data_IF_963030874374
#
_entry.id   IF_963030874374
#
_cell.length_a   1.000
_cell.length_b   1.000
_cell.length_c   1.000
_cell.angle_alpha   90.00
_cell.angle_beta   90.00
_cell.angle_gamma   90.00
#
_symmetry.space_group_name_H-M   'P 1'
#
loop_
_entity.id
_entity.type
_entity.pdbx_description
1 polymer ?
#
# COMPACT_ATOMS: atom_id res chain seq x y z
N UNK A 1 -20.53 61.68 13.04
CA UNK A 1 -20.89 59.79 13.25
C UNK A 1 -21.81 59.38 12.23
N UNK A 2 -22.58 59.56 11.23
CA UNK A 2 -23.16 59.21 9.81
C UNK A 2 -22.24 58.93 9.05
N UNK A 3 -21.50 59.61 8.66
CA UNK A 3 -20.34 59.40 7.69
C UNK A 3 -19.40 58.90 7.72
N UNK A 4 -19.65 58.45 8.99
CA UNK A 4 -17.97 57.41 9.39
C UNK A 4 -18.88 55.88 9.47
N UNK A 5 -20.11 55.83 9.78
CA UNK A 5 -20.51 54.32 8.89
C UNK A 5 -20.38 53.95 7.81
N UNK A 6 -20.83 55.35 7.36
CA UNK A 6 -21.10 54.82 5.48
C UNK A 6 -19.87 54.24 4.71
N UNK A 7 -18.26 54.74 5.52
CA UNK A 7 -17.05 54.79 5.31
C UNK A 7 -17.18 52.80 5.58
N UNK A 8 -17.25 52.95 6.74
CA UNK A 8 -17.08 51.56 6.89
C UNK A 8 -17.61 50.15 6.69
N UNK A 9 -18.68 50.92 5.69
CA UNK A 9 -19.73 49.55 5.16
C UNK A 9 -19.42 49.84 3.75
N UNK A 10 -18.66 50.41 3.05
CA UNK A 10 -17.96 50.53 2.08
C UNK A 10 -16.58 49.82 1.61
N UNK A 11 -16.02 49.84 2.68
CA UNK A 11 -14.86 49.26 2.89
C UNK A 11 -14.91 47.66 2.93
N UNK A 12 -15.96 47.27 4.07
CA UNK A 12 -16.05 45.91 4.14
C UNK A 12 -16.66 44.83 2.49
N UNK A 13 -16.93 46.02 1.90
CA UNK A 13 -17.62 45.33 0.45
C UNK A 13 -16.22 44.56 -0.88
N UNK A 14 -15.15 45.72 -0.43
CA UNK A 14 -14.12 45.81 -1.37
C UNK A 14 -12.75 45.02 -0.56
N UNK A 15 -13.09 44.54 0.64
CA UNK A 15 -11.51 43.58 1.39
C UNK A 15 -13.20 42.11 1.57
N UNK A 16 -13.72 41.55 0.82
CA UNK A 16 -14.10 40.23 0.53
C UNK A 16 -13.18 39.65 -0.57
N UNK A 17 -11.89 39.10 0.54
CA UNK A 17 -11.11 37.96 -0.98
C UNK A 17 -12.15 37.59 -1.50
N UNK A 18 -12.23 38.04 -3.07
CA UNK A 18 -12.60 36.81 -3.81
C UNK A 18 -12.17 35.33 -3.63
N UNK A 19 -13.00 34.32 -3.42
CA UNK A 19 -12.58 33.08 -2.70
C UNK A 19 -12.18 32.64 -3.97
N UNK A 20 -10.61 32.21 -3.97
CA UNK A 20 -10.04 31.75 -4.90
C UNK A 20 -10.65 30.26 -4.93
N UNK A 21 -11.18 29.93 -6.07
CA UNK A 21 -11.67 28.75 -6.42
C UNK A 21 -10.49 27.62 -5.89
N UNK A 22 -10.69 26.35 -4.87
CA UNK A 22 -9.81 26.13 -4.15
C UNK A 22 -9.71 24.99 -5.29
N UNK A 23 -7.91 25.02 -5.74
CA UNK A 23 -7.53 24.21 -6.88
C UNK A 23 -6.58 23.18 -6.02
N UNK A 24 -7.68 21.93 -6.49
CA UNK A 24 -7.23 20.62 -5.65
C UNK A 24 -6.20 20.08 -6.28
N UNK A 25 -5.24 20.53 -6.22
CA UNK A 25 -3.58 20.32 -7.26
C UNK A 25 -2.55 19.65 -6.43
N UNK A 26 -2.83 19.55 -5.16
CA UNK A 26 -1.92 18.81 -4.03
C UNK A 26 -2.53 18.17 -2.92
N UNK A 27 -1.63 16.94 -2.56
CA UNK A 27 -2.79 16.66 -1.29
C UNK A 27 -3.05 17.20 -0.22
N UNK A 28 -2.08 18.00 0.13
CA UNK A 28 -2.03 18.54 1.44
C UNK A 28 -3.29 20.09 1.33
N UNK A 29 -3.73 20.71 0.27
CA UNK A 29 -4.41 21.20 -0.11
C UNK A 29 -6.18 20.72 -0.10
N UNK A 30 -6.13 19.33 -0.15
CA UNK A 30 -7.24 18.78 -0.34
C UNK A 30 -7.73 18.59 0.98
N UNK A 31 -6.37 18.12 1.86
CA UNK A 31 -7.02 17.45 3.06
C UNK A 31 -7.04 18.30 4.23
N UNK A 32 -6.71 19.99 4.10
CA UNK A 32 -6.70 20.60 4.30
C UNK A 32 -8.31 21.84 4.38
N UNK A 33 -8.50 21.53 2.96
CA UNK A 33 -9.61 22.08 3.04
C UNK A 33 -10.99 21.37 3.26
N UNK A 34 -10.65 19.96 3.41
CA UNK A 34 -11.96 18.77 4.22
C UNK A 34 -11.69 19.13 5.25
N UNK A 35 -10.59 18.81 6.30
CA UNK A 35 -10.69 19.20 7.46
C UNK A 35 -11.22 20.63 8.06
N UNK A 36 -11.10 21.68 7.02
CA UNK A 36 -11.67 23.25 7.14
C UNK A 36 -13.30 23.20 7.05
N UNK A 37 -13.87 21.98 6.39
CA UNK A 37 -15.28 22.07 5.41
C UNK A 37 -16.06 21.01 7.07
N UNK A 38 -15.05 20.17 7.54
CA UNK A 38 -15.35 19.23 8.79
C UNK A 38 -15.90 19.78 9.77
N UNK A 39 -14.56 21.09 10.33
CA UNK A 39 -14.73 22.49 11.56
C UNK A 39 -15.57 22.98 11.17
N UNK A 40 -16.65 23.41 9.95
CA UNK A 40 -17.28 23.89 9.58
C UNK A 40 -18.73 23.44 10.03
N UNK A 41 -18.71 22.13 9.71
CA UNK A 41 -19.81 20.96 10.26
C UNK A 41 -20.21 20.64 11.64
N UNK A 42 -18.62 20.24 12.10
CA UNK A 42 -18.97 20.62 13.81
C UNK A 42 -19.13 21.35 14.62
N UNK A 43 -19.16 22.79 13.77
CA UNK A 43 -19.64 24.25 14.47
C UNK A 43 -21.31 24.64 14.22
N UNK A 44 -21.82 23.52 13.44
CA UNK A 44 -23.26 23.77 12.91
C UNK A 44 -23.72 25.42 11.41
N UNK A 45 -22.25 25.25 11.03
CA UNK A 45 -22.11 25.88 9.66
C UNK A 45 -22.61 25.33 8.73
N UNK A 46 -23.70 24.65 8.80
CA UNK A 46 -23.83 23.35 7.67
C UNK A 46 -23.99 24.12 5.87
N UNK A 47 -24.46 25.39 6.13
CA UNK A 47 -24.49 25.98 4.23
C UNK A 47 -22.84 25.83 3.90
N UNK A 48 -21.93 26.60 4.90
CA UNK A 48 -20.88 26.76 4.74
C UNK A 48 -19.96 25.51 4.26
N UNK A 49 -20.18 24.54 5.17
CA UNK A 49 -19.67 23.27 5.30
C UNK A 49 -20.33 22.70 4.08
N UNK A 50 -21.30 22.46 3.75
CA UNK A 50 -21.93 21.87 2.46
C UNK A 50 -21.13 22.79 1.18
N UNK A 51 -20.78 23.85 1.26
CA UNK A 51 -20.43 24.53 -0.04
C UNK A 51 -18.96 24.20 -0.20
N UNK A 52 -18.22 24.19 1.05
CA UNK A 52 -17.13 23.36 0.62
C UNK A 52 -16.77 21.91 0.57
N UNK A 53 -17.75 20.96 0.81
CA UNK A 53 -17.76 19.55 0.82
C UNK A 53 -18.18 19.21 -0.87
N UNK A 54 -19.19 20.03 -1.17
CA UNK A 54 -19.54 20.20 -2.50
C UNK A 54 -18.30 20.18 -3.65
N UNK A 55 -17.40 21.27 -3.48
CA UNK A 55 -16.25 21.66 -4.15
C UNK A 55 -15.43 20.48 -4.13
N UNK A 56 -14.86 19.67 -2.51
CA UNK A 56 -14.20 18.46 -3.05
C UNK A 56 -15.08 17.24 -3.56
N UNK A 57 -16.21 17.17 -3.63
CA UNK A 57 -17.18 16.24 -4.25
C UNK A 57 -17.14 16.51 -5.60
N UNK A 58 -17.37 17.53 -6.34
CA UNK A 58 -16.96 18.07 -8.06
C UNK A 58 -15.84 17.54 -8.30
N UNK A 59 -14.55 16.76 -7.56
CA UNK A 59 -13.09 16.89 -7.60
C UNK A 59 -13.17 15.48 -7.37
N UNK A 60 -13.96 14.38 -6.90
CA UNK A 60 -13.87 13.33 -6.72
C UNK A 60 -13.80 12.70 -6.01
N UNK A 61 -13.85 13.41 -4.45
CA UNK A 61 -13.10 13.13 -3.44
C UNK A 61 -14.22 12.23 -2.28
N UNK A 62 -14.17 11.09 -2.25
CA UNK A 62 -15.66 10.04 -1.88
C UNK A 62 -15.86 10.52 -0.49
N UNK A 63 -15.21 10.83 0.08
CA UNK A 63 -16.15 11.13 1.75
C UNK A 63 -16.38 12.91 1.79
N UNK A 64 -15.94 13.71 0.80
CA UNK A 64 -16.87 14.51 0.62
C UNK A 64 -18.44 14.64 -0.13
N UNK A 65 -18.23 13.41 -0.53
CA UNK A 65 -19.51 13.10 -1.91
C UNK A 65 -20.55 12.47 -0.80
N UNK A 66 -19.87 11.97 0.38
CA UNK A 66 -20.58 11.43 1.30
C UNK A 66 -21.52 12.67 1.98
N UNK A 67 -20.72 13.11 2.70
CA UNK A 67 -21.18 14.73 3.36
C UNK A 67 -22.18 15.61 2.36
N UNK A 68 -22.00 15.91 1.18
CA UNK A 68 -22.98 16.32 0.28
C UNK A 68 -24.50 15.59 0.08
N UNK A 69 -24.26 14.46 -0.13
CA UNK A 69 -24.86 13.37 0.55
C UNK A 69 -26.32 13.33 1.45
N UNK A 70 -25.25 13.68 2.71
CA UNK A 70 -25.80 13.86 4.03
C UNK A 70 -26.67 15.05 3.93
N UNK A 71 -26.17 16.03 3.14
CA UNK A 71 -27.08 17.25 3.05
C UNK A 71 -28.37 17.38 2.42
N UNK A 72 -28.35 16.70 1.71
CA UNK A 72 -29.80 16.52 0.34
C UNK A 72 -30.19 16.01 0.76
N UNK A 73 -30.07 14.83 1.44
CA UNK A 73 -31.10 13.92 2.62
C UNK A 73 -31.85 14.28 3.95
N UNK A 74 -31.02 15.66 4.70
CA UNK A 74 -31.99 15.88 5.87
C UNK A 74 -33.06 16.79 5.46
N UNK A 75 -34.03 16.24 6.31
CA UNK A 75 -35.70 16.41 6.26
C UNK A 75 -35.60 17.88 6.75
N UNK A 76 -34.84 18.61 7.08
CA UNK A 76 -35.32 19.75 7.45
C UNK A 76 -35.13 21.02 6.28
N UNK A 77 -34.78 20.34 4.84
CA UNK A 77 -34.22 21.44 3.77
C UNK A 77 -35.05 21.87 2.76
N UNK A 78 -35.96 23.15 2.29
CA UNK A 78 -36.86 23.37 1.46
C UNK A 78 -35.99 22.71 0.18
N UNK A 79 -34.97 22.27 -0.72
CA UNK A 79 -34.53 22.16 -1.32
C UNK A 79 -33.99 20.92 -1.30
N UNK A 80 -34.65 19.54 -0.79
CA UNK A 80 -34.32 18.15 -0.87
C UNK A 80 -34.76 17.58 -1.77
N UNK A 81 -33.46 17.03 -2.10
CA UNK A 81 -33.69 16.50 -3.78
C UNK A 81 -33.19 14.67 -3.36
N UNK A 82 -33.71 13.86 -3.17
CA UNK A 82 -33.94 12.71 -2.68
C UNK A 82 -32.57 12.06 -3.32
N UNK A 83 -33.37 12.17 -5.08
CA UNK A 83 -32.16 11.90 -6.25
C UNK A 83 -30.70 12.21 -6.20
N UNK A 84 -30.85 13.55 -5.56
CA UNK A 84 -28.93 14.18 -5.49
C UNK A 84 -28.55 13.48 -4.33
N UNK A 85 -29.07 13.28 -3.34
CA UNK A 85 -28.46 12.52 -2.05
C UNK A 85 -28.19 11.34 -2.43
N UNK A 86 -29.44 10.37 -2.89
CA UNK A 86 -28.72 9.24 -3.73
C UNK A 86 -27.78 8.67 -4.60
N UNK A 87 -27.48 9.51 -5.72
CA UNK A 87 -26.29 9.74 -6.62
C UNK A 87 -25.65 10.43 -5.81
N UNK A 88 -25.25 11.61 -5.03
CA UNK A 88 -23.83 11.73 -4.78
C UNK A 88 -23.29 10.22 -3.59
N UNK A 89 -24.20 10.08 -2.63
CA UNK A 89 -24.02 8.54 -1.56
C UNK A 89 -23.29 7.27 -2.77
N UNK A 90 -24.05 6.52 -3.58
CA UNK A 90 -24.00 6.19 -5.08
C UNK A 90 -22.24 6.58 -5.31
N UNK A 91 -21.94 7.75 -5.36
CA UNK A 91 -20.25 8.26 -6.19
C UNK A 91 -19.31 7.58 -4.73
N UNK A 92 -19.74 8.37 -3.44
CA UNK A 92 -18.99 8.23 -2.58
C UNK A 92 -18.66 6.39 -2.39
N UNK A 93 -19.57 5.41 -2.12
CA UNK A 93 -19.81 3.72 -2.15
C UNK A 93 -19.02 3.69 -3.45
N UNK A 94 -18.73 4.09 -4.53
CA UNK A 94 -18.22 3.68 -5.48
C UNK A 94 -16.53 4.24 -5.44
N UNK A 95 -16.51 4.96 -5.00
CA UNK A 95 -14.99 5.43 -4.22
C UNK A 95 -14.34 4.87 -2.80
N UNK A 96 -15.15 3.76 -2.82
CA UNK A 96 -14.73 3.30 -1.34
C UNK A 96 -15.21 3.63 0.38
N UNK A 97 -16.06 4.61 0.63
CA UNK A 97 -16.81 5.28 1.40
C UNK A 97 -17.80 4.31 2.14
N UNK A 98 -17.12 3.98 3.11
CA UNK A 98 -17.81 2.30 3.96
C UNK A 98 -19.49 2.63 4.32
N UNK A 99 -19.17 4.31 4.87
CA UNK A 99 -20.44 4.88 5.32
C UNK A 99 -21.83 5.60 4.66
N UNK A 100 -20.85 6.01 3.11
CA UNK A 100 -21.46 6.03 1.82
C UNK A 100 -22.37 4.74 1.34
N UNK A 101 -21.81 3.48 1.51
CA UNK A 101 -22.29 2.54 0.95
C UNK A 101 -23.66 2.26 2.33
N UNK A 102 -23.63 2.37 3.65
CA UNK A 102 -24.65 2.33 4.59
C UNK A 102 -25.94 3.24 3.92
N UNK A 103 -25.41 4.72 3.93
CA UNK A 103 -26.68 5.95 3.64
C UNK A 103 -26.99 5.43 1.71
N UNK A 104 -26.44 4.73 1.41
CA UNK A 104 -26.79 4.44 -0.50
C UNK A 104 -27.97 3.51 -0.28
N UNK A 105 -27.80 2.10 0.46
CA UNK A 105 -28.58 1.50 0.50
C UNK A 105 -29.76 1.86 2.00
N UNK A 106 -29.88 2.60 2.68
CA UNK A 106 -30.75 3.20 3.23
C UNK A 106 -32.09 3.88 2.45
N UNK A 107 -31.40 4.73 1.86
CA UNK A 107 -31.52 5.71 1.00
C UNK A 107 -32.66 5.33 0.18
N UNK A 108 -32.14 4.42 -1.04
CA UNK A 108 -32.58 3.31 -1.56
C UNK A 108 -33.74 2.55 -1.61
N UNK A 109 -33.76 2.34 0.17
CA UNK A 109 -34.52 1.51 0.61
C UNK A 109 -36.06 1.99 1.27
N UNK A 110 -35.74 3.70 1.33
CA UNK A 110 -36.64 4.38 2.07
C UNK A 110 -37.52 4.79 0.77
N UNK A 111 -36.63 4.79 -0.89
CA UNK A 111 -37.47 5.44 -1.84
C UNK A 111 -38.15 4.94 -2.65
N UNK A 112 -38.70 5.57 -3.47
CA UNK A 112 -39.88 5.18 -4.91
C UNK A 112 -38.79 4.58 -5.95
N UNK A 113 -39.02 3.41 -6.58
CA UNK A 113 -37.74 2.64 -7.75
C UNK A 113 -37.56 4.22 -8.83
N UNK A 114 -38.74 4.92 -8.80
CA UNK A 114 -38.52 6.00 -10.27
C UNK A 114 -37.32 6.94 -9.88
N UNK A 115 -37.59 7.42 -8.45
CA UNK A 115 -36.30 8.79 -7.73
C UNK A 115 -35.26 7.41 -7.76
N UNK A 116 -34.50 6.09 -7.24
CA UNK A 116 -33.74 5.57 -7.32
C UNK A 116 -33.49 5.86 -8.77
N UNK A 117 -33.85 5.61 -10.03
CA UNK A 117 -33.48 4.90 -11.43
C UNK A 117 -33.17 6.12 -12.08
N UNK A 118 -33.63 7.16 -11.17
CA UNK A 118 -33.29 8.97 -11.90
C UNK A 118 -31.69 9.08 -11.29
N UNK A 119 -31.71 8.67 -9.75
CA UNK A 119 -30.52 8.77 -9.13
C UNK A 119 -29.39 8.20 -9.51
N UNK A 120 -29.32 6.93 -9.92
CA UNK A 120 -28.41 6.06 -10.62
C UNK A 120 -28.45 6.22 -11.82
N UNK A 121 -29.05 7.19 -12.41
CA UNK A 121 -29.00 7.62 -13.96
C UNK A 121 -28.27 8.43 -13.76
N UNK A 122 -28.29 9.59 -13.08
CA UNK A 122 -27.45 10.70 -12.95
C UNK A 122 -26.11 10.14 -12.41
N UNK A 123 -25.88 9.44 -11.65
CA UNK A 123 -24.44 8.89 -11.24
C UNK A 123 -23.29 8.41 -12.14
N UNK A 124 -24.43 7.35 -13.16
CA UNK A 124 -23.39 7.01 -14.01
C UNK A 124 -23.26 7.75 -15.09
N UNK A 125 -24.17 9.28 -15.25
CA UNK A 125 -23.57 10.06 -16.47
C UNK A 125 -22.62 11.35 -15.59
N UNK A 126 -22.24 10.71 -14.61
CA UNK A 126 -21.41 12.21 -13.66
C UNK A 126 -20.10 11.62 -14.04
N UNK A 127 -19.73 13.23 -14.34
CA UNK A 127 -17.98 13.21 -14.04
C UNK A 127 -17.55 14.44 -13.44
N UNK A 128 -16.49 14.21 -12.65
CA UNK A 128 -15.56 15.31 -12.01
C UNK A 128 -15.35 16.39 -12.74
N UNK A 129 -14.93 17.44 -11.98
CA UNK A 129 -14.70 18.44 -13.06
C UNK A 129 -13.11 18.68 -12.70
N UNK A 130 -12.58 18.78 -13.71
CA UNK A 130 -11.24 18.78 -14.46
C UNK A 130 -10.45 19.91 -13.51
N UNK A 131 -10.16 19.65 -12.74
CA UNK A 131 -8.67 20.78 -11.61
C UNK A 131 -8.23 21.47 -12.74
N UNK A 132 -7.40 22.73 -12.42
CA UNK A 132 -6.97 23.63 -13.36
C UNK A 132 -5.67 23.28 -13.64
N UNK A 133 -4.96 22.19 -12.61
CA UNK A 133 -3.66 22.03 -13.00
C UNK A 133 -3.50 20.63 -13.98
N UNK A 134 -4.92 20.18 -14.01
CA UNK A 134 -4.73 18.87 -15.07
C UNK A 134 -4.71 19.40 -16.19
N UNK A 135 -5.17 21.22 -16.49
CA UNK A 135 -5.08 21.93 -17.86
C UNK A 135 -3.84 22.82 -18.32
N UNK A 136 -3.17 23.11 -16.95
CA UNK A 136 -2.18 23.81 -17.22
C UNK A 136 -0.74 23.28 -17.07
N UNK A 137 0.02 23.34 -18.18
CA UNK A 137 1.67 22.30 -17.79
C UNK A 137 2.01 22.66 -16.15
N UNK A 138 2.58 21.79 -15.63
CA UNK A 138 2.59 21.47 -14.01
C UNK A 138 3.73 22.72 -13.96
N UNK A 139 3.72 23.59 -12.61
CA UNK A 139 4.43 24.77 -12.33
C UNK A 139 5.36 24.25 -11.60
N UNK A 140 5.14 22.72 -11.26
CA UNK A 140 6.21 21.98 -10.70
C UNK A 140 7.56 22.06 -11.45
N UNK A 141 8.47 23.14 -11.16
CA UNK A 141 9.82 22.95 -11.53
C UNK A 141 10.05 21.58 -10.66
N UNK A 142 11.09 20.84 -11.12
CA UNK A 142 12.12 19.97 -10.13
C UNK A 142 13.09 21.09 -10.02
N UNK A 143 12.91 21.48 -8.80
CA UNK A 143 13.65 21.81 -8.23
C UNK A 143 15.12 21.91 -7.21
N UNK A 144 15.24 20.34 -8.04
CA UNK A 144 16.28 19.65 -7.74
C UNK A 144 16.32 18.55 -8.93
N UNK A 145 17.89 18.72 -8.72
CA UNK A 145 18.50 17.36 -10.08
C UNK A 145 17.84 16.08 -10.03
N UNK A 146 17.44 15.86 -8.68
CA UNK A 146 17.01 13.96 -8.60
C UNK A 146 16.30 14.10 -9.63
N UNK A 147 14.88 15.17 -9.71
CA UNK A 147 13.42 14.45 -10.34
C UNK A 147 14.04 15.08 -11.80
N UNK A 148 13.00 13.94 -12.33
CA UNK A 148 12.69 13.51 -14.01
C UNK A 148 11.33 13.99 -14.00
N UNK A 149 11.10 14.71 -15.06
CA UNK A 149 9.63 14.92 -15.83
C UNK A 149 9.00 14.08 -16.43
N UNK A 150 8.07 13.43 -16.23
CA UNK A 150 7.57 12.26 -16.97
C UNK A 150 5.75 12.60 -17.33
N UNK A 151 5.76 13.71 -18.58
CA UNK A 151 4.53 14.49 -18.76
C UNK A 151 5.02 15.57 -17.81
N UNK A 152 4.09 15.75 -16.78
CA UNK A 152 3.66 16.59 -15.79
C UNK A 152 3.76 16.36 -14.16
N UNK A 153 4.86 15.12 -14.10
CA UNK A 153 4.59 14.50 -12.80
C UNK A 153 6.64 14.33 -12.45
N UNK A 154 6.80 14.76 -11.17
CA UNK A 154 7.91 14.89 -11.05
C UNK A 154 7.90 13.38 -10.53
N UNK A 155 9.79 12.36 -11.12
CA UNK A 155 9.43 11.03 -11.14
C UNK A 155 11.14 10.78 -10.76
N UNK A 156 11.46 10.11 -9.49
CA UNK A 156 12.89 10.10 -8.76
C UNK A 156 13.04 8.29 -9.06
N UNK A 157 14.11 8.27 -9.56
CA UNK A 157 14.64 6.83 -9.74
C UNK A 157 15.29 6.62 -8.49
N UNK A 158 14.95 5.38 -8.08
CA UNK A 158 15.57 4.63 -6.75
C UNK A 158 17.48 4.02 -7.49
N UNK A 159 17.96 4.64 -6.36
CA UNK A 159 19.63 4.40 -6.50
C UNK A 159 19.71 3.25 -7.01
N UNK A 160 19.30 2.14 -6.88
CA UNK A 160 19.52 0.83 -7.16
C UNK A 160 18.79 0.10 -8.44
N UNK A 161 18.13 1.25 -8.76
CA UNK A 161 17.19 1.01 -10.31
C UNK A 161 18.14 1.37 -11.25
N UNK A 162 18.48 0.40 -12.53
CA UNK A 162 18.74 0.27 -13.82
C UNK A 162 18.34 1.80 -14.74
N UNK A 163 18.78 2.44 -15.26
CA UNK A 163 18.36 4.10 -16.16
C UNK A 163 17.84 3.01 -17.23
N UNK A 164 18.12 2.24 -17.91
CA UNK A 164 17.17 1.56 -18.98
C UNK A 164 16.15 1.12 -18.71
N UNK A 165 15.92 0.28 -17.54
CA UNK A 165 14.42 0.14 -16.70
C UNK A 165 13.62 1.36 -16.45
N UNK A 166 14.56 1.92 -16.05
CA UNK A 166 13.67 3.56 -15.86
C UNK A 166 13.48 3.95 -16.86
N UNK A 167 14.15 4.30 -17.71
CA UNK A 167 13.72 4.76 -18.93
C UNK A 167 12.49 4.22 -19.51
N UNK A 168 12.54 2.80 -19.97
CA UNK A 168 11.08 2.01 -20.28
C UNK A 168 9.66 2.28 -19.35
N UNK A 169 10.45 1.78 -18.11
CA UNK A 169 9.11 2.39 -17.33
C UNK A 169 8.63 3.74 -17.45
N UNK A 170 9.35 4.82 -17.44
CA UNK A 170 8.93 6.23 -18.05
C UNK A 170 7.45 6.09 -19.00
N UNK A 171 7.67 5.22 -19.72
CA UNK A 171 7.29 4.86 -20.96
C UNK A 171 5.75 4.44 -20.55
N UNK A 172 5.77 3.55 -20.14
CA UNK A 172 4.77 2.94 -19.33
C UNK A 172 3.64 3.52 -18.14
N UNK A 173 4.64 4.66 -17.29
CA UNK A 173 3.88 5.65 -16.48
C UNK A 173 3.22 6.49 -17.43
N UNK A 174 3.80 7.61 -18.51
CA UNK A 174 3.50 7.88 -19.34
C UNK A 174 1.82 7.21 -19.64
N UNK A 175 1.80 6.43 -20.24
CA UNK A 175 0.65 5.80 -21.21
C UNK A 175 -0.30 5.87 -20.04
N UNK A 176 0.07 5.13 -18.58
CA UNK A 176 -0.99 4.68 -17.72
C UNK A 176 -1.56 5.95 -17.01
N UNK A 177 -0.59 7.61 -17.32
CA UNK A 177 -1.45 8.65 -17.06
C UNK A 177 -2.30 9.67 -18.06
N UNK A 178 -2.14 8.93 -19.36
CA UNK A 178 -2.87 9.75 -20.10
C UNK A 178 -3.94 8.62 -20.77
N UNK A 179 -4.22 7.52 -19.87
CA UNK A 179 -5.66 6.74 -19.99
C UNK A 179 -6.49 6.66 -18.81
N UNK A 180 -6.07 7.75 -17.77
CA UNK A 180 -6.89 7.97 -16.38
C UNK A 180 -7.73 7.87 -16.50
N UNK A 181 -8.78 8.73 -17.46
CA UNK A 181 -9.77 8.92 -17.46
C UNK A 181 -10.88 8.05 -17.88
N UNK A 182 -10.03 6.95 -18.80
CA UNK A 182 -10.55 5.98 -19.64
C UNK A 182 -10.85 4.62 -18.29
N UNK A 183 -9.77 4.47 -17.80
CA UNK A 183 -9.25 3.30 -16.51
C UNK A 183 -10.54 3.77 -15.56
N UNK A 184 -10.95 5.07 -15.20
CA UNK A 184 -11.31 5.54 -13.95
C UNK A 184 -12.24 6.44 -13.86
N UNK A 185 -13.42 6.91 -14.35
CA UNK A 185 -13.69 8.30 -15.13
C UNK A 185 -14.56 8.77 -14.58
N UNK A 186 -14.53 8.88 -12.59
CA UNK A 186 -15.07 8.62 -11.65
C UNK A 186 -14.36 10.06 -10.33
N UNK A 187 -12.65 9.25 -10.54
CA UNK A 187 -11.88 9.33 -9.57
C UNK A 187 -10.55 9.48 -10.35
N UNK A 188 -10.35 9.81 -11.32
CA UNK A 188 -9.19 10.09 -12.39
C UNK A 188 -8.80 11.32 -11.85
N UNK A 189 -8.96 12.33 -11.18
CA UNK A 189 -8.72 13.69 -10.65
C UNK A 189 -7.51 13.47 -9.60
N UNK A 190 -7.96 12.13 -8.96
CA UNK A 190 -7.25 11.76 -7.68
C UNK A 190 -5.60 11.95 -7.89
N UNK A 191 -4.70 11.28 -9.08
CA UNK A 191 -3.28 11.47 -9.93
C UNK A 191 -2.99 12.80 -9.63
N UNK A 192 -3.88 13.75 -9.87
CA UNK A 192 -3.27 15.28 -9.91
C UNK A 192 -2.78 15.33 -8.22
N UNK A 193 -3.22 14.72 -7.09
CA UNK A 193 -2.76 15.00 -5.50
C UNK A 193 -1.82 14.03 -5.43
N UNK A 194 -1.08 13.94 -6.54
CA UNK A 194 0.23 12.63 -6.26
C UNK A 194 1.34 14.19 -6.65
N UNK A 195 2.02 14.04 -5.05
CA UNK A 195 3.06 14.85 -5.63
C UNK A 195 3.95 14.68 -6.40
N UNK A 196 4.90 13.66 -6.22
CA UNK A 196 5.90 13.04 -7.09
C UNK A 196 6.18 11.63 -6.96
N UNK A 197 6.58 10.84 -8.01
CA UNK A 197 6.65 9.02 -8.16
C UNK A 197 8.05 9.04 -7.99
N UNK A 198 8.81 7.84 -6.82
CA UNK A 198 10.03 7.00 -6.94
C UNK A 198 9.29 5.44 -7.58
N UNK A 199 10.29 5.45 -8.49
CA UNK A 199 10.25 3.94 -9.72
C UNK A 199 11.82 3.82 -8.79
N UNK A 200 10.67 2.55 -8.56
CA UNK A 200 11.78 1.91 -7.38
C UNK A 200 12.32 0.45 -8.19
N UNK A 201 13.18 -0.74 -7.77
CA UNK A 201 13.35 -1.52 -8.25
C UNK A 201 12.31 -2.79 -8.19
N UNK A 202 11.85 -3.39 -9.16
CA UNK A 202 10.84 -4.61 -9.20
C UNK A 202 10.86 -5.15 -10.88
N UNK A 203 10.65 -6.51 -10.64
CA UNK A 203 10.91 -7.91 -11.60
C UNK A 203 9.72 -8.65 -11.39
N UNK A 204 9.55 -9.29 -12.01
CA UNK A 204 8.61 -10.77 -12.73
C UNK A 204 7.55 -10.44 -12.16
N UNK A 205 6.71 -10.40 -11.25
CA UNK A 205 5.16 -10.29 -10.86
C UNK A 205 5.29 -8.79 -9.80
N UNK A 206 6.21 -8.90 -9.35
CA UNK A 206 6.58 -7.75 -8.48
C UNK A 206 5.49 -6.09 -8.66
N UNK A 207 4.24 -6.09 -8.23
CA UNK A 207 3.83 -4.86 -8.81
C UNK A 207 3.59 -4.16 -7.55
N UNK A 208 4.17 -3.68 -6.64
CA UNK A 208 4.02 -2.65 -5.35
C UNK A 208 3.91 -1.17 -6.02
N UNK A 209 2.71 -0.84 -5.13
CA UNK A 209 2.72 0.53 -5.21
C UNK A 209 2.15 0.71 -3.41
N UNK A 210 2.70 1.78 -3.14
CA UNK A 210 2.00 2.46 -2.03
C UNK A 210 2.53 3.90 -1.95
N UNK A 211 2.52 4.55 -1.28
CA UNK A 211 2.46 5.58 -0.25
C UNK A 211 3.46 5.50 0.70
N UNK A 212 4.75 6.39 0.37
CA UNK A 212 5.69 6.04 1.32
C UNK A 212 5.49 7.10 2.20
N UNK A 213 5.17 7.22 3.48
CA UNK A 213 4.58 7.99 4.57
C UNK A 213 5.91 9.07 4.97
N UNK A 214 6.96 8.54 4.96
CA UNK A 214 8.43 9.01 5.20
C UNK A 214 8.70 10.54 4.32
N UNK A 215 8.77 9.97 2.87
CA UNK A 215 8.97 10.56 1.48
C UNK A 215 7.76 11.64 1.30
N UNK A 216 6.46 11.23 1.70
CA UNK A 216 5.17 12.18 1.33
C UNK A 216 4.65 11.38 0.07
N UNK A 217 5.31 10.96 -0.94
CA UNK A 217 4.80 10.70 -2.03
C UNK A 217 4.72 8.99 -2.63
N UNK A 218 4.43 8.85 -3.45
CA UNK A 218 3.99 7.04 -3.88
C UNK A 218 5.17 6.48 -4.55
N UNK A 219 5.74 5.24 -4.04
CA UNK A 219 6.75 4.29 -4.42
C UNK A 219 5.79 3.44 -5.59
N UNK A 220 6.53 3.00 -6.61
CA UNK A 220 6.48 1.94 -7.66
C UNK A 220 7.15 1.38 -7.85
N UNK A 221 6.79 0.06 -8.24
CA UNK A 221 7.25 -1.34 -8.71
C UNK A 221 7.74 -0.66 -10.44
N UNK A 222 8.78 -0.84 -10.81
CA UNK A 222 9.37 -1.20 -12.08
C UNK A 222 8.50 -2.26 -12.96
N UNK A 223 8.29 -3.41 -11.97
CA UNK A 223 7.77 -4.44 -12.66
C UNK A 223 6.25 -4.17 -13.34
N UNK A 224 5.51 -3.00 -13.36
CA UNK A 224 4.28 -2.47 -14.13
C UNK A 224 4.64 -2.78 -15.55
N UNK A 225 6.08 -2.39 -15.74
CA UNK A 225 6.34 -1.80 -17.00
C UNK A 225 6.30 -3.68 -17.61
N UNK A 226 6.42 -4.86 -17.15
CA UNK A 226 5.92 -6.27 -17.92
C UNK A 226 4.70 -6.49 -18.39
N UNK A 227 3.48 -5.28 -17.68
CA UNK A 227 2.24 -5.44 -18.03
C UNK A 227 2.13 -5.64 -19.97
N UNK A 228 1.31 -6.06 -20.11
CA UNK A 228 0.45 -5.87 -21.40
C UNK A 228 0.16 -4.29 -22.42
N UNK A 229 -0.77 -3.82 -20.95
CA UNK A 229 -1.29 -2.64 -21.12
C UNK A 229 -0.93 -1.31 -19.89
N UNK A 230 -0.78 -0.29 -19.80
CA UNK A 230 -0.96 0.63 -18.80
C UNK A 230 -1.63 0.81 -17.89
N UNK A 231 -3.10 -0.07 -18.03
CA UNK A 231 -4.07 -0.18 -17.63
C UNK A 231 -4.28 -0.84 -15.75
N UNK A 232 -3.74 -1.13 -15.74
CA UNK A 232 -3.65 -1.37 -14.25
C UNK A 232 -2.99 -0.62 -13.62
N UNK A 233 -1.56 0.09 -13.75
CA UNK A 233 -0.57 0.87 -13.02
C UNK A 233 -1.42 2.08 -13.15
N UNK A 234 -2.46 2.37 -14.24
CA UNK A 234 -3.49 3.24 -13.97
C UNK A 234 -4.50 3.91 -12.65
N UNK A 235 -4.51 2.25 -13.04
CA UNK A 235 -6.15 2.27 -11.79
C UNK A 235 -5.42 1.95 -10.24
N UNK A 236 -3.66 1.54 -10.21
CA UNK A 236 -2.85 1.47 -9.11
C UNK A 236 -2.73 2.53 -8.62
N UNK A 237 -2.34 3.84 -8.83
CA UNK A 237 -2.13 5.36 -8.72
C UNK A 237 -3.24 5.96 -8.10
N UNK A 238 -4.14 5.65 -8.63
CA UNK A 238 -5.33 6.39 -8.01
C UNK A 238 -6.32 5.34 -6.97
N UNK A 239 -5.93 3.83 -6.82
CA UNK A 239 -6.36 2.99 -5.66
C UNK A 239 -5.28 3.85 -4.55
N UNK A 240 -3.85 3.93 -4.69
CA UNK A 240 -2.92 4.06 -3.78
C UNK A 240 -3.24 5.58 -3.09
N UNK A 241 -4.21 6.47 -3.76
CA UNK A 241 -3.92 7.85 -3.47
C UNK A 241 -5.35 7.84 -2.93
N UNK A 242 -6.15 7.00 -3.35
CA UNK A 242 -7.46 6.51 -2.52
C UNK A 242 -6.67 6.24 -0.86
N UNK A 243 -6.58 5.50 -0.94
CA UNK A 243 -5.91 3.99 0.62
C UNK A 243 -5.09 5.95 1.00
N UNK A 244 -4.58 6.43 0.47
CA UNK A 244 -3.55 7.35 1.21
C UNK A 244 -4.78 8.37 1.89
N UNK A 245 -5.49 9.19 1.11
CA UNK A 245 -6.04 10.06 1.43
C UNK A 245 -7.17 10.13 2.58
N UNK A 246 -8.20 8.92 2.55
CA UNK A 246 -8.52 8.18 3.43
C UNK A 246 -7.82 7.89 4.77
N UNK A 247 -7.17 7.17 4.75
CA UNK A 247 -6.16 7.18 6.22
C UNK A 247 -5.46 8.10 6.65
N UNK A 248 -5.61 9.58 6.21
CA UNK A 248 -5.57 11.17 6.46
C UNK A 248 -7.00 11.71 6.75
N UNK A 249 -7.90 11.43 6.19
CA UNK A 249 -9.38 11.74 7.01
C UNK A 249 -10.04 10.66 8.37
N UNK A 250 -9.95 11.74 9.17
CA UNK A 250 -10.89 11.48 10.44
C UNK A 250 -11.89 10.42 10.60
N UNK A 251 -12.81 11.00 9.84
CA UNK A 251 -14.04 10.55 9.37
C UNK A 251 -14.75 9.20 8.37
N UNK A 252 -13.67 8.86 7.92
CA UNK A 252 -13.81 8.10 6.59
C UNK A 252 -12.95 6.66 6.73
N UNK A 253 -13.47 5.62 6.52
CA UNK A 253 -13.34 4.46 6.45
C UNK A 253 -13.31 3.60 4.82
N UNK A 254 -12.45 3.28 4.34
CA UNK A 254 -12.12 2.78 2.93
C UNK A 254 -12.33 1.51 2.88
N UNK A 255 -13.66 1.50 2.29
CA UNK A 255 -13.90 -0.19 1.75
C UNK A 255 -12.92 -0.79 0.64
N UNK A 256 -11.43 -0.98 0.92
CA UNK A 256 -10.55 -1.79 -0.05
C UNK A 256 -11.27 -2.65 -0.95
N UNK A 257 -11.11 -2.70 -1.99
CA UNK A 257 -11.96 -3.46 -2.83
C UNK A 257 -11.16 -4.81 -2.92
N UNK A 258 -9.33 -4.73 -2.60
CA UNK A 258 -8.84 -5.71 -3.10
C UNK A 258 -7.77 -5.52 -1.72
N UNK A 259 -7.74 -4.83 -0.40
CA UNK A 259 -6.96 -4.95 0.91
C UNK A 259 -8.16 -5.14 1.93
N UNK A 260 -7.21 -5.60 3.44
CA UNK A 260 -8.31 -5.94 4.43
C UNK A 260 -7.15 -5.91 5.63
N UNK A 261 -7.72 -6.30 6.85
CA UNK A 261 -7.02 -6.96 8.04
C UNK A 261 -7.48 -8.23 8.82
N UNK A 262 -6.70 -8.68 9.39
CA UNK A 262 -6.46 -9.84 9.88
C UNK A 262 -5.63 -9.97 11.21
N UNK A 263 -6.16 -9.47 12.10
CA UNK A 263 -5.87 -8.72 13.21
C UNK A 263 -4.67 -7.53 12.63
N UNK A 264 -3.22 -7.87 13.39
CA UNK A 264 -2.67 -6.87 13.02
C UNK A 264 -2.04 -6.70 11.73
N UNK A 265 -1.83 -7.88 11.00
CA UNK A 265 -1.38 -7.95 9.44
C UNK A 265 -2.41 -7.74 8.80
N UNK A 266 -1.93 -6.41 7.82
CA UNK A 266 -2.31 -6.29 6.65
C UNK A 266 -2.34 -7.33 5.13
N UNK A 267 -2.93 -7.17 4.59
CA UNK A 267 -3.50 -8.21 3.79
C UNK A 267 -3.81 -7.51 2.13
N UNK A 268 -3.08 -7.23 1.21
CA UNK A 268 -3.13 -6.62 -0.19
C UNK A 268 -3.35 -7.51 -1.17
N UNK A 269 -4.43 -7.93 -1.80
CA UNK A 269 -4.71 -8.56 -2.55
C UNK A 269 -3.78 -8.06 -4.14
N UNK A 270 -4.56 -8.94 -5.29
CA UNK A 270 -4.02 -8.05 -6.68
C UNK A 270 -5.37 -7.78 -7.57
N UNK A 271 -4.42 -6.60 -8.06
CA UNK A 271 -5.49 -5.92 -8.81
C UNK A 271 -5.90 -6.49 -10.34
N UNK A 272 -5.63 -7.78 -10.49
CA UNK A 272 -5.75 -8.74 -11.62
C UNK A 272 -6.68 -9.84 -11.99
N UNK A 273 -7.94 -9.42 -12.57
CA UNK A 273 -8.94 -10.28 -12.45
C UNK A 273 -9.12 -11.45 -12.34
N UNK A 274 -7.84 -12.28 -12.27
CA UNK A 274 -7.96 -13.50 -12.78
C UNK A 274 -7.00 -14.13 -11.86
N UNK A 275 -6.73 -13.50 -10.63
CA UNK A 275 -5.84 -13.66 -9.42
C UNK A 275 -6.55 -14.23 -7.96
N UNK A 276 -8.24 -14.15 -8.33
CA UNK A 276 -8.89 -15.19 -7.14
C UNK A 276 -8.95 -14.02 -5.85
N UNK A 277 -9.06 -12.95 -5.73
CA UNK A 277 -8.41 -12.42 -4.72
C UNK A 277 -9.40 -13.22 -3.22
N UNK A 278 -10.66 -13.02 -2.77
CA UNK A 278 -11.80 -13.92 -2.41
C UNK A 278 -11.04 -15.25 -1.93
N UNK A 279 -10.41 -15.96 -2.88
CA UNK A 279 -9.66 -17.53 -2.45
C UNK A 279 -8.49 -16.87 -1.56
N UNK A 280 -7.84 -16.31 -1.83
CA UNK A 280 -6.38 -15.72 -0.94
C UNK A 280 -7.00 -15.15 0.24
N UNK A 281 -7.64 -14.49 0.42
CA UNK A 281 -7.66 -13.73 1.56
C UNK A 281 -8.63 -14.96 2.78
N UNK A 282 -9.42 -15.07 1.82
CA UNK A 282 -9.93 -16.50 2.87
C UNK A 282 -9.03 -17.61 3.40
N UNK A 283 -8.16 -17.89 2.49
CA UNK A 283 -6.88 -18.47 2.73
C UNK A 283 -6.52 -18.38 3.93
N UNK A 284 -5.69 -17.26 3.31
CA UNK A 284 -4.82 -16.46 4.32
C UNK A 284 -5.37 -15.91 5.80
N UNK A 285 -6.91 -15.63 5.89
CA UNK A 285 -7.10 -15.26 7.14
C UNK A 285 -7.30 -17.02 7.65
N UNK A 286 -7.63 -18.32 7.32
CA UNK A 286 -8.01 -19.73 8.05
C UNK A 286 -6.44 -20.10 8.51
N UNK A 287 -5.16 -19.78 7.74
CA UNK A 287 -3.92 -19.61 7.81
C UNK A 287 -3.11 -18.74 9.42
N UNK A 288 -3.79 -17.67 9.32
CA UNK A 288 -3.16 -16.98 11.00
C UNK A 288 -4.29 -17.29 11.38
N UNK A 289 -5.53 -17.87 11.15
CA UNK A 289 -6.16 -18.38 12.14
C UNK A 289 -5.62 -19.40 13.20
N UNK A 290 -5.32 -20.40 12.17
CA UNK A 290 -4.62 -21.74 12.23
C UNK A 290 -3.22 -21.61 12.88
N UNK A 291 -2.19 -20.55 13.02
CA UNK A 291 -1.13 -19.98 13.35
C UNK A 291 -1.09 -20.12 15.03
N UNK A 292 -2.85 -19.53 15.55
CA UNK A 292 -2.74 -19.91 16.58
C UNK A 292 -2.80 -21.06 18.04
N UNK A 293 -3.01 -22.24 16.85
CA UNK A 293 -2.72 -23.70 17.91
C UNK A 293 -1.29 -23.83 17.75
N UNK A 294 -0.46 -23.67 16.67
CA UNK A 294 1.26 -23.48 16.99
C UNK A 294 1.57 -23.34 18.64
N UNK A 295 2.58 -23.86 18.62
CA UNK A 295 3.28 -23.46 20.23
C UNK A 295 4.17 -22.20 19.72
N UNK A 296 4.07 -21.51 20.80
CA UNK A 296 4.57 -20.31 20.93
C UNK A 296 5.50 -19.59 20.24
N UNK A 297 6.69 -20.14 20.28
CA UNK A 297 7.48 -20.26 19.25
C UNK A 297 7.64 -19.89 18.09
N UNK A 298 6.50 -20.63 17.12
CA UNK A 298 5.92 -20.33 15.83
C UNK A 298 4.69 -19.45 15.45
N UNK A 299 3.89 -19.27 16.06
CA UNK A 299 2.86 -18.41 16.58
C UNK A 299 3.55 -17.27 16.63
N UNK A 300 4.91 -17.09 17.60
CA UNK A 300 5.65 -15.72 17.60
C UNK A 300 5.73 -15.13 15.96
N UNK A 301 6.62 -16.27 15.62
CA UNK A 301 6.81 -16.16 14.02
C UNK A 301 6.16 -15.41 13.07
N UNK A 302 4.82 -15.72 13.17
CA UNK A 302 3.99 -15.87 12.42
C UNK A 302 3.50 -13.98 12.59
N UNK A 303 3.10 -13.94 13.78
CA UNK A 303 2.98 -12.71 14.88
C UNK A 303 4.21 -11.33 14.00
N UNK A 304 5.68 -12.03 13.40
CA UNK A 304 6.19 -10.84 13.08
C UNK A 304 6.03 -10.38 11.85
N UNK A 305 5.09 -10.86 11.25
CA UNK A 305 4.97 -10.36 9.62
C UNK A 305 3.58 -8.72 9.80
N UNK A 306 4.02 -7.97 9.44
CA UNK A 306 3.38 -6.92 9.32
C UNK A 306 2.35 -6.68 8.06
N UNK A 307 2.78 -6.79 6.53
CA UNK A 307 1.77 -7.39 5.27
C UNK A 307 2.31 -8.18 4.51
N UNK A 308 1.42 -8.60 4.35
CA UNK A 308 1.34 -9.69 2.98
C UNK A 308 0.08 -9.13 1.60
N UNK A 309 1.44 -9.46 0.88
CA UNK A 309 1.16 -8.60 -0.55
C UNK A 309 0.77 -9.90 -1.45
N UNK A 310 -0.44 -10.09 -2.02
CA UNK A 310 -0.49 -10.92 -2.92
C UNK A 310 -0.12 -10.45 -4.83
N UNK A 311 0.52 -10.89 -5.64
CA UNK A 311 1.31 -10.85 -6.94
C UNK A 311 1.60 -11.80 -7.43
N UNK A 312 0.37 -12.25 -7.74
CA UNK A 312 0.36 -13.71 -8.34
C UNK A 312 1.38 -13.49 -10.20
N UNK A 313 1.46 -14.15 -10.96
CA UNK A 313 1.37 -14.33 -12.25
C UNK A 313 0.18 -14.28 -12.86
N UNK A 314 -0.11 -13.30 -13.82
CA UNK A 314 -1.34 -12.73 -14.32
C UNK A 314 -1.08 -13.11 -15.97
N UNK A 315 -2.36 -13.59 -16.45
CA UNK A 315 -2.61 -13.09 -18.08
C UNK A 315 -2.19 -11.76 -18.72
N UNK A 316 -2.14 -11.09 -18.10
CA UNK A 316 -1.96 -9.54 -18.02
C UNK A 316 -0.83 -9.08 -18.63
N UNK A 317 0.13 -9.86 -17.92
CA UNK A 317 1.86 -9.87 -17.99
C UNK A 317 2.04 -10.29 -19.78
N UNK A 318 3.09 -9.37 -20.18
CA UNK A 318 3.73 -9.56 -21.71
C UNK A 318 4.45 -10.99 -21.90
N UNK A 319 5.23 -11.34 -20.50
CA UNK A 319 5.90 -12.68 -20.38
C UNK A 319 5.19 -13.51 -19.24
N UNK A 320 4.81 -14.53 -19.68
CA UNK A 320 4.41 -16.10 -18.81
C UNK A 320 5.60 -16.08 -18.04
N UNK A 321 5.57 -15.22 -16.76
CA UNK A 321 7.26 -15.16 -15.87
C UNK A 321 6.63 -16.92 -15.02
N UNK A 322 7.73 -18.14 -15.51
CA UNK A 322 7.20 -19.20 -14.93
C UNK A 322 7.97 -19.30 -13.96
N UNK A 323 9.64 -18.03 -13.37
CA UNK A 323 10.36 -18.55 -12.69
C UNK A 323 10.54 -18.68 -11.05
N UNK A 324 9.26 -18.31 -10.49
CA UNK A 324 9.27 -18.22 -8.96
C UNK A 324 9.29 -19.89 -8.68
N UNK A 325 9.82 -20.18 -8.20
CA UNK A 325 9.63 -21.59 -7.54
C UNK A 325 9.26 -21.97 -5.89
N UNK A 326 8.98 -21.00 -5.98
CA UNK A 326 8.47 -20.74 -4.27
C UNK A 326 6.90 -20.29 -4.30
N UNK A 327 6.22 -20.69 -3.50
CA UNK A 327 4.58 -19.62 -3.06
C UNK A 327 4.38 -18.27 -2.32
N UNK A 328 5.53 -18.20 -1.72
CA UNK A 328 6.20 -16.71 -1.16
C UNK A 328 7.36 -16.36 -0.71
N UNK A 329 7.53 -15.07 -0.41
CA UNK A 329 8.82 -14.67 -0.57
C UNK A 329 8.90 -13.30 0.55
N UNK A 330 10.02 -13.31 1.54
CA UNK A 330 10.16 -12.06 2.19
C UNK A 330 10.96 -10.82 1.55
N UNK A 331 10.04 -9.49 1.40
CA UNK A 331 11.04 -8.69 0.59
C UNK A 331 11.37 -8.15 1.69
N UNK A 332 12.62 -8.20 1.76
CA UNK A 332 13.89 -7.73 3.18
C UNK A 332 14.37 -6.21 2.49
N UNK A 333 14.54 -6.24 1.61
CA UNK A 333 14.62 -5.04 0.95
C UNK A 333 14.11 -3.46 0.91
N UNK A 334 12.76 -3.83 0.94
CA UNK A 334 11.66 -3.43 1.43
C UNK A 334 11.13 -3.20 2.67
N UNK A 335 11.38 -3.96 3.23
CA UNK A 335 11.20 -4.20 5.00
C UNK A 335 11.76 -3.14 5.66
N UNK A 336 11.25 -2.52 6.51
CA UNK A 336 11.34 -2.19 8.03
C UNK A 336 10.86 -2.79 9.53
N UNK A 337 12.12 -1.54 10.82
CA UNK A 337 11.65 -2.69 11.60
C UNK A 337 10.01 -2.70 12.44
N UNK A 338 9.03 -1.49 11.51
CA UNK A 338 7.69 -1.34 11.74
C UNK A 338 6.39 -2.18 10.57
N UNK A 339 7.78 -2.15 9.41
CA UNK A 339 7.31 -2.65 8.13
C UNK A 339 7.49 -4.22 7.79
N UNK A 340 7.14 -5.38 8.06
CA UNK A 340 7.88 -6.19 7.89
C UNK A 340 7.13 -7.23 6.82
N UNK A 341 7.08 -6.57 5.65
CA UNK A 341 6.84 -7.52 4.08
C UNK A 341 6.86 -8.41 3.61
N UNK A 342 6.18 -9.47 3.29
CA UNK A 342 5.85 -10.76 2.69
C UNK A 342 5.09 -10.76 1.58
N UNK A 343 5.54 -11.08 0.50
CA UNK A 343 4.64 -11.24 -1.21
C UNK A 343 4.14 -12.70 -1.07
N UNK A 344 3.48 -13.15 -1.53
CA UNK A 344 2.58 -14.36 -1.94
C UNK A 344 2.29 -14.27 -3.67
N UNK A 345 3.15 -14.79 -4.02
CA UNK A 345 3.57 -15.19 -5.90
C UNK A 345 2.99 -15.94 -6.48
N UNK A 346 2.55 -16.36 -6.04
CA UNK A 346 1.91 -18.08 -6.89
C UNK A 346 0.32 -17.51 -6.70
N UNK A 347 -0.52 -18.15 -8.39
CA UNK A 347 -1.76 -18.10 -8.04
C UNK A 347 -2.64 -19.25 -6.17
N UNK A 348 -3.11 -18.84 -6.18
CA UNK A 348 -3.65 -19.74 -4.92
C UNK A 348 -4.94 -20.54 -5.71
N UNK A 349 -4.55 -21.66 -6.40
CA UNK A 349 -5.41 -22.42 -6.76
C UNK A 349 -6.15 -23.90 -6.22
N UNK A 350 -5.35 -24.50 -5.25
CA UNK A 350 -5.55 -25.62 -4.99
C UNK A 350 -4.23 -26.12 -3.75
N UNK A 351 -3.81 -24.13 -2.97
CA UNK A 351 -3.37 -24.55 -2.24
C UNK A 351 -4.15 -24.20 -1.10
N UNK A 352 -3.86 -25.47 0.31
CA UNK A 352 -5.15 -25.17 1.64
C UNK A 352 -3.98 -24.17 2.58
N UNK A 353 -4.86 -23.77 3.90
CA UNK A 353 -4.30 -23.27 4.80
C UNK A 353 -3.02 -23.33 5.36
N UNK A 354 -2.57 -24.67 5.17
CA UNK A 354 -1.85 -25.13 5.98
C UNK A 354 -0.66 -24.83 4.77
N UNK A 355 -0.41 -24.87 3.77
CA UNK A 355 0.56 -25.25 2.92
C UNK A 355 0.91 -23.49 3.20
N UNK A 356 -0.23 -22.53 3.46
CA UNK A 356 0.09 -20.87 3.63
C UNK A 356 0.97 -21.08 4.74
N UNK A 357 0.43 -21.79 6.01
CA UNK A 357 0.96 -21.36 7.14
C UNK A 357 2.39 -21.60 6.88
N UNK A 358 2.69 -22.92 6.79
CA UNK A 358 4.21 -23.40 6.93
C UNK A 358 4.89 -22.20 6.16
N UNK A 359 4.15 -21.67 5.02
CA UNK A 359 5.25 -20.49 4.27
C UNK A 359 5.15 -19.36 4.95
N UNK A 360 4.01 -18.96 6.08
CA UNK A 360 4.70 -17.79 6.95
C UNK A 360 5.12 -18.48 8.17
N UNK A 361 4.86 -19.56 8.36
CA UNK A 361 6.31 -19.73 9.86
C UNK A 361 7.77 -19.38 8.89
N UNK A 362 8.24 -19.83 7.84
CA UNK A 362 9.42 -19.96 7.00
C UNK A 362 9.73 -18.19 7.10
N UNK A 363 8.41 -17.85 6.57
CA UNK A 363 8.87 -16.23 6.07
C UNK A 363 9.16 -15.52 7.83
N UNK A 364 8.14 -16.05 9.12
CA UNK A 364 9.02 -15.17 10.16
C UNK A 364 10.18 -15.69 11.03
N UNK A 365 10.76 -16.83 10.60
CA UNK A 365 11.60 -17.17 11.07
C UNK A 365 12.84 -16.28 10.25
N UNK A 366 13.10 -15.91 8.79
CA UNK A 366 13.04 -14.83 7.76
C UNK A 366 13.55 -13.97 8.52
N UNK A 367 12.20 -13.16 8.78
CA UNK A 367 12.01 -11.71 9.60
C UNK A 367 13.25 -11.50 10.98
N UNK A 368 12.59 -12.63 11.41
CA UNK A 368 14.07 -12.99 13.04
C UNK A 368 15.09 -12.81 12.73
N UNK A 369 15.74 -13.34 12.03
CA UNK A 369 17.18 -13.67 11.38
C UNK A 369 17.46 -11.82 10.69
N UNK A 370 16.42 -11.34 10.58
CA UNK A 370 16.95 -10.25 9.49
C UNK A 370 16.62 -9.05 10.54
N UNK A 371 16.24 -9.40 11.69
CA UNK A 371 16.41 -8.37 12.94
C UNK A 371 17.33 -8.68 13.54
N UNK A 372 18.03 -9.48 13.20
CA UNK A 372 19.06 -9.85 13.93
C UNK A 372 20.56 -9.40 13.28
N UNK A 373 20.29 -9.30 11.57
CA UNK A 373 20.98 -8.79 10.96
C UNK A 373 21.10 -7.58 11.04
N UNK A 374 19.95 -6.84 10.97
CA UNK A 374 20.14 -5.17 11.62
C UNK A 374 20.76 -4.86 12.61
N UNK A 375 20.33 -5.68 13.79
CA UNK A 375 21.27 -5.64 14.94
C UNK A 375 22.69 -5.60 15.27
N UNK A 376 23.03 -6.69 14.25
CA UNK A 376 24.47 -7.36 13.80
C UNK A 376 25.14 -5.96 12.88
N UNK A 377 24.52 -5.15 12.27
CA UNK A 377 24.66 -4.03 11.29
C UNK A 377 25.38 -2.53 12.06
N UNK A 378 24.08 -2.56 12.60
CA UNK A 378 24.16 -1.24 13.80
C UNK A 378 25.34 -1.48 14.65
N UNK A 379 26.32 -2.68 15.00
CA UNK A 379 27.32 -3.15 16.11
C UNK A 379 28.41 -2.60 14.94
N UNK A 380 28.35 -3.38 13.97
CA UNK A 380 29.11 -3.15 12.58
C UNK A 380 29.62 -1.76 12.25
N UNK A 381 28.81 -1.06 12.25
CA UNK A 381 28.73 0.31 11.76
C UNK A 381 28.67 1.29 13.08
N UNK A 382 28.79 1.22 14.32
CA UNK A 382 28.65 2.06 15.36
C UNK A 382 29.62 2.97 15.07
N UNK A 383 29.67 4.28 15.59
CA UNK A 383 30.26 5.60 15.94
C UNK A 383 31.22 4.72 16.78
N UNK A 384 31.24 3.92 17.63
CA UNK A 384 32.85 3.30 18.83
C UNK A 384 33.39 2.88 17.33
N UNK A 385 33.16 2.66 16.36
CA UNK A 385 33.94 1.93 15.47
C UNK A 385 34.95 3.26 14.66
N UNK A 386 33.85 3.93 14.55
CA UNK A 386 34.70 5.10 13.92
C UNK A 386 35.67 5.98 14.94
N UNK A 387 35.23 6.39 16.32
CA UNK A 387 35.90 6.60 16.93
C UNK A 387 37.16 5.71 17.85
N UNK A 388 37.25 4.45 17.17
CA UNK A 388 38.68 3.57 17.43
C UNK A 388 39.21 3.49 16.91
N UNK A 389 38.76 3.63 15.70
CA UNK A 389 39.79 4.26 13.98
C UNK A 389 40.40 5.48 14.11
N UNK A 390 39.49 5.99 14.80
CA UNK A 390 40.58 7.72 14.55
C UNK A 390 41.44 7.36 16.50
N UNK A 391 40.90 7.08 16.89
CA UNK A 391 41.67 6.43 18.74
C UNK A 391 43.13 6.02 17.95
N UNK A 392 43.20 4.76 17.23
CA UNK A 392 44.00 3.83 16.64
C UNK A 392 45.00 4.66 15.87
N UNK A 393 44.41 5.84 14.86
CA UNK A 393 44.93 6.47 14.29
C UNK A 393 46.17 8.17 15.27
N UNK A 394 45.11 7.93 16.67
CA UNK A 394 46.20 8.73 17.56
C UNK A 394 47.27 7.87 18.44
N UNK A 395 47.24 6.23 18.12
CA UNK A 395 48.46 5.48 19.02
C UNK A 395 47.94 4.86 19.98
N UNK A 396 46.71 4.40 20.03
CA UNK A 396 45.90 3.80 20.78
C UNK A 396 45.33 2.03 20.20
N UNK A 397 46.34 1.24 19.72
CA UNK A 397 45.69 0.27 19.31
C UNK A 397 45.24 -0.90 20.06
N UNK A 398 45.18 -0.16 21.51
CA UNK A 398 44.37 -1.46 22.25
C UNK A 398 42.44 -1.15 22.00
N UNK A 399 41.89 -0.14 22.01
CA UNK A 399 40.59 0.12 21.35
C UNK A 399 40.77 0.18 19.65
N UNK A 400 41.68 -0.03 19.16
CA UNK A 400 41.14 -0.55 17.96
C UNK A 400 41.38 -2.42 18.15
N UNK A 401 41.67 -3.00 18.83
CA UNK A 401 42.01 -4.36 18.64
C UNK A 401 40.71 -4.47 19.35
N UNK A 402 39.96 -4.49 20.43
CA UNK A 402 38.45 -4.70 21.23
C UNK A 402 37.63 -4.22 19.59
N UNK A 403 37.53 -3.29 19.19
CA UNK A 403 36.79 -2.95 17.83
C UNK A 403 37.14 -3.69 16.61
N UNK A 404 37.97 -4.60 16.33
CA UNK A 404 37.98 -5.45 15.24
C UNK A 404 38.22 -6.84 15.94
N UNK A 405 37.52 -7.00 16.66
CA UNK A 405 37.46 -8.63 16.85
C UNK A 405 36.98 -9.79 16.53
N UNK A 406 38.04 -11.31 15.77
CA UNK A 406 37.71 -12.00 14.88
C UNK A 406 35.75 -12.45 14.99
N UNK A 407 35.32 -11.93 16.07
CA UNK A 407 33.98 -12.22 16.38
C UNK A 407 33.10 -10.40 14.78
N UNK A 408 33.51 -9.47 15.60
CA UNK A 408 33.08 -8.55 14.37
C UNK A 408 33.15 -8.22 12.72
N UNK A 409 34.24 -9.44 12.64
CA UNK A 409 34.58 -9.65 11.46
C UNK A 409 33.59 -10.47 10.74
N UNK A 410 33.49 -11.85 11.50
CA UNK A 410 32.08 -12.90 10.93
C UNK A 410 31.06 -12.37 11.31
N UNK A 411 30.45 -11.12 11.81
CA UNK A 411 29.07 -10.59 11.79
C UNK A 411 29.12 -9.54 10.68
N UNK A 412 30.56 -8.99 10.36
CA UNK A 412 30.12 -8.26 8.88
C UNK A 412 29.62 -9.09 7.96
N UNK A 413 30.93 -9.95 7.44
CA UNK A 413 30.85 -11.16 6.53
C UNK A 413 29.59 -11.25 6.35
N UNK A 414 28.80 -11.48 7.75
CA UNK A 414 27.23 -12.34 7.39
C UNK A 414 26.59 -10.87 6.77
N UNK A 415 26.78 -10.03 7.55
CA UNK A 415 25.77 -8.76 7.29
C UNK A 415 25.75 -8.58 5.43
N UNK A 416 27.28 -9.09 5.09
CA UNK A 416 27.52 -8.77 3.23
C UNK A 416 27.15 -9.58 2.99
N UNK A 417 27.28 -10.78 3.09
CA UNK A 417 26.40 -12.25 2.22
C UNK A 417 24.65 -11.89 2.71
N UNK A 418 24.43 -11.37 3.61
CA UNK A 418 22.99 -11.54 3.79
C UNK A 418 22.20 -10.25 2.65
N UNK A 419 23.35 -9.05 2.42
CA UNK A 419 23.03 -7.49 1.35
C UNK A 419 23.16 -8.78 0.30
N UNK A 420 24.16 -8.87 -0.23
CA UNK A 420 23.86 -9.70 -1.36
C UNK A 420 22.87 -10.85 -1.99
N UNK A 421 22.97 -11.88 -1.01
CA UNK A 421 22.51 -13.30 -1.39
C UNK A 421 20.73 -12.98 -1.12
N UNK A 422 20.99 -12.36 0.17
CA UNK A 422 18.98 -12.65 0.80
C UNK A 422 18.87 -13.71 1.61
N UNK A 423 18.08 -13.90 1.81
CA UNK A 423 17.36 -14.73 3.38
C UNK A 423 17.61 -15.94 2.74
N UNK A 424 16.93 -16.23 1.50
CA UNK A 424 16.83 -17.96 0.61
C UNK A 424 18.38 -18.43 0.39
N UNK A 425 19.33 -17.12 0.55
CA UNK A 425 20.89 -17.58 -0.30
C UNK A 425 21.73 -17.76 1.15
N UNK A 426 21.99 -17.10 2.12
CA UNK A 426 22.57 -17.22 3.49
C UNK A 426 22.14 -18.85 3.78
N UNK A 427 23.32 -19.59 3.52
CA UNK A 427 22.48 -21.34 3.19
C UNK A 427 22.05 -21.92 4.68
N UNK A 428 23.17 -21.07 5.82
CA UNK A 428 22.69 -21.84 7.29
C UNK A 428 21.78 -20.35 7.86
N UNK A 429 20.82 -20.21 7.38
CA UNK A 429 19.34 -18.82 7.83
C UNK A 429 18.87 -19.66 7.15
N UNK A 430 18.36 -19.98 5.97
CA UNK A 430 17.78 -20.86 4.83
C UNK A 430 17.32 -21.96 5.41
N UNK A 431 18.45 -23.25 6.03
CA UNK A 431 18.00 -24.12 6.43
C UNK A 431 17.71 -24.15 7.71
N UNK A 432 17.92 -22.87 8.57
CA UNK A 432 17.07 -23.04 9.71
C UNK A 432 15.84 -22.30 9.54
N UNK A 433 15.25 -21.51 8.52
CA UNK A 433 13.73 -21.45 7.98
C UNK A 433 12.98 -22.62 7.35
N UNK A 434 14.03 -23.85 6.83
CA UNK A 434 13.20 -24.56 6.55
C UNK A 434 13.02 -25.35 7.69
N UNK A 435 14.26 -25.72 8.16
CA UNK A 435 13.51 -26.60 9.48
C UNK A 435 12.74 -26.21 10.68
N UNK A 436 12.44 -24.84 10.51
CA UNK A 436 11.17 -24.37 11.50
C UNK A 436 9.83 -24.70 10.57
N UNK A 437 10.03 -24.94 8.87
CA UNK A 437 9.08 -25.06 8.05
C UNK A 437 8.60 -26.54 8.39
N UNK A 438 9.70 -27.48 8.25
CA UNK A 438 9.45 -28.84 8.68
C UNK A 438 9.00 -29.06 10.18
N UNK A 439 9.15 -28.35 10.99
CA UNK A 439 8.54 -28.85 12.48
C UNK A 439 6.91 -27.78 12.14
N UNK A 440 6.73 -27.39 11.61
CA UNK A 440 5.35 -26.68 11.50
C UNK A 440 4.26 -27.67 10.84
N UNK A 441 5.22 -28.34 9.66
CA UNK A 441 4.25 -29.39 8.83
C UNK A 441 4.21 -30.53 9.32
N UNK A 442 4.92 -31.24 10.25
CA UNK A 442 5.00 -32.00 11.19
C UNK A 442 3.80 -32.14 12.20
N UNK A 443 3.60 -31.11 13.02
CA UNK A 443 2.67 -30.29 14.00
C UNK A 443 1.21 -30.47 13.03
N UNK A 444 1.08 -29.98 11.98
CA UNK A 444 -0.25 -29.76 11.38
C UNK A 444 -0.25 -31.36 10.04
N UNK A 445 0.52 -32.38 11.00
CA UNK A 445 0.15 -33.62 10.30
C UNK A 445 0.23 -33.59 8.72
N UNK A 446 0.59 -32.88 8.33
CA UNK A 446 1.11 -32.70 6.85
C UNK A 446 1.08 -34.03 6.00
N UNK A 447 0.77 -33.93 4.88
CA UNK A 447 1.25 -35.48 4.48
C UNK A 447 1.91 -35.28 3.50
N UNK A 448 2.92 -36.55 2.77
CA UNK A 448 4.14 -36.61 2.66
C UNK A 448 4.29 -36.21 1.13
N UNK A 449 3.58 -35.76 0.27
CA UNK A 449 3.29 -35.78 -0.80
C UNK A 449 3.22 -33.67 -0.93
N UNK A 450 2.41 -33.43 -0.01
CA UNK A 450 2.43 -32.11 0.34
C UNK A 450 3.38 -31.21 0.64
N UNK A 451 4.22 -32.06 1.89
CA UNK A 451 5.28 -31.23 2.70
C UNK A 451 6.42 -31.14 1.86
N UNK A 452 6.72 -32.05 0.88
CA UNK A 452 7.50 -32.31 -0.39
C UNK A 452 7.25 -31.33 -1.27
N UNK A 453 6.17 -30.66 -1.40
CA UNK A 453 6.16 -29.95 -2.70
C UNK A 453 6.02 -28.42 -2.32
N UNK A 454 6.22 -28.03 -0.78
CA UNK A 454 6.14 -26.48 -0.25
C UNK A 454 7.69 -26.49 0.38
N UNK A 455 7.98 -27.66 0.79
CA UNK A 455 9.57 -27.89 1.59
C UNK A 455 10.59 -27.92 0.73
N UNK A 456 11.91 -27.28 1.05
CA UNK A 456 12.82 -27.49 -0.29
C UNK A 456 13.27 -27.69 1.14
N UNK A 457 13.73 -28.79 1.44
CA UNK A 457 14.89 -30.07 2.57
C UNK A 457 16.27 -29.89 1.63
N UNK A 458 16.74 -29.49 0.36
CA UNK A 458 18.12 -29.51 -0.41
C UNK A 458 18.87 -28.78 0.53
N UNK A 459 20.28 -29.97 1.09
CA UNK A 459 20.85 -29.97 1.83
C UNK A 459 21.15 -29.25 3.24
N UNK A 460 19.36 -29.49 3.93
CA UNK A 460 18.98 -29.23 5.24
C UNK A 460 19.13 -30.29 5.81
N UNK A 461 20.12 -30.78 6.88
CA UNK A 461 20.22 -31.71 7.36
C UNK A 461 19.01 -32.31 8.71
N UNK A 462 19.31 -30.88 9.55
CA UNK A 462 18.53 -31.08 10.66
C UNK A 462 16.67 -30.86 10.20
N UNK A 463 16.31 -30.32 9.13
CA UNK A 463 14.76 -29.94 8.66
C UNK A 463 14.71 -31.78 8.52
N UNK A 464 15.63 -32.51 7.39
CA UNK A 464 15.48 -33.81 7.01
C UNK A 464 14.85 -34.57 8.15
N UNK A 465 16.00 -34.36 9.27
CA UNK A 465 15.90 -35.17 10.65
C UNK A 465 14.17 -35.28 10.83
N UNK A 466 14.04 -34.23 11.35
CA UNK A 466 12.96 -33.97 11.72
C UNK A 466 11.35 -34.56 10.97
N UNK A 467 11.60 -34.24 9.68
CA UNK A 467 10.48 -34.16 8.90
C UNK A 467 10.73 -36.61 8.69
N UNK A 468 11.57 -37.35 9.17
CA UNK A 468 12.36 -38.68 8.22
C UNK A 468 11.30 -39.31 10.27
N UNK A 469 11.37 -38.34 11.41
CA UNK A 469 10.95 -38.56 12.83
C UNK A 469 9.68 -39.04 12.74
N UNK A 470 9.11 -37.53 12.18
CA UNK A 470 7.72 -37.66 12.31
C UNK A 470 6.91 -38.50 11.08
N UNK A 471 7.16 -39.18 9.57
CA UNK A 471 7.10 -40.09 9.23
C UNK A 471 7.38 -41.41 9.63
N UNK A 472 8.54 -41.44 10.34
CA UNK A 472 8.31 -42.62 11.16
C UNK A 472 7.60 -43.05 12.23
N UNK A 473 7.04 -42.09 12.94
CA UNK A 473 5.84 -41.77 14.09
C UNK A 473 4.54 -42.17 13.34
N UNK A 474 4.31 -41.95 12.12
CA UNK A 474 2.90 -42.09 11.49
C UNK A 474 2.95 -43.32 10.75
N UNK A 475 4.05 -44.22 10.74
CA UNK A 475 3.91 -45.47 10.30
C UNK A 475 3.71 -46.56 10.91
N UNK A 476 4.69 -45.99 12.30
CA UNK A 476 4.24 -47.10 13.49
C UNK A 476 2.55 -46.88 13.95
#
# INVERSE_FOLDING_TARGET
>A
MIRLLCLLLILSVFLSPKARAIELCDMQTALSSYKAALKRKNLGDEETAFKNFLALAKAGIAPAQRHVAQFYLEESHDDMAIEKGIMWAQLAAWGGDSDAVKIFKSAVQASRYAVVDTAKAWANGWRPTKPACQVAPSEKTAGDDSFKLIGRYPVIRAENLDEDIFVQFGLRLEEALLITEQVNPYFYPLVELIPALEVIAGQNTDRLIQWDEEKGWIQVSAGYRGDETARQLSYSLILATQRYLFDQIEDAEFADPIAGHYGAIKLYGSLYGDAKNARFIGLLQEAIKKARTLPVVMRDKVNLINEVHYMPTSRYHLTRLNDLNRLTYYDWKRSRPDKRMVKLVKKVGFEEPDDVLVELVRMGTQIQQHIQIEGMKGKVDSKKREDAILKALQGDLSAARDAFTNRTAQEKGLVDEWEEKGPDGVRKLNCEAVYWQAKAASLLEMSQIRATRIIKFDGCKKARQVWAEYRNKKAK
#
